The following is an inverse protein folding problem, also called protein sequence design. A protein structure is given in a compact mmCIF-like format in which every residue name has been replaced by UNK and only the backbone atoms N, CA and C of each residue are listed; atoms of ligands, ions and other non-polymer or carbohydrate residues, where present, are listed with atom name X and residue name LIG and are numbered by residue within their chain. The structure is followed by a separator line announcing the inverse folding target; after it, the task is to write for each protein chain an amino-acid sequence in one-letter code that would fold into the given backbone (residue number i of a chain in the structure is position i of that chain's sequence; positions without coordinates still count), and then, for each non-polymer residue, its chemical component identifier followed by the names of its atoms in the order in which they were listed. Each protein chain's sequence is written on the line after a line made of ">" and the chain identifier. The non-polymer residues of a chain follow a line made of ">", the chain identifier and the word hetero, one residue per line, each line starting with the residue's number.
data_IF_034594183386
#
_entry.id   IF_034594183386
#
_cell.length_a   1.000
_cell.length_b   1.000
_cell.length_c   1.000
_cell.angle_alpha   90.00
_cell.angle_beta   90.00
_cell.angle_gamma   90.00
#
_symmetry.space_group_name_H-M   'P 1'
#
loop_
_entity.id
_entity.type
_entity.pdbx_description
1 polymer ?
#
# COMPACT_ATOMS: atom_id res chain seq x y z
N UNK A 1 1.72 32.41 -21.30
CA UNK A 1 1.84 31.18 -21.72
C UNK A 1 2.30 29.79 -20.64
N UNK A 2 3.52 30.59 -20.00
CA UNK A 2 4.77 29.65 -18.98
C UNK A 2 3.68 29.61 -17.72
N UNK A 3 3.06 31.27 -17.04
CA UNK A 3 2.56 30.14 -16.17
C UNK A 3 1.21 29.97 -15.77
N UNK A 4 0.56 29.95 -17.02
CA UNK A 4 -0.54 29.27 -16.86
C UNK A 4 -0.37 27.73 -17.04
N UNK A 5 0.59 27.18 -17.46
CA UNK A 5 1.57 25.51 -17.54
C UNK A 5 1.54 25.32 -16.32
N UNK A 6 2.24 26.72 -15.57
CA UNK A 6 2.57 25.86 -14.38
C UNK A 6 1.24 26.03 -13.05
N UNK A 7 0.39 26.74 -13.45
CA UNK A 7 -0.79 26.56 -12.64
C UNK A 7 -1.35 25.01 -12.73
N UNK A 8 -1.49 25.29 -14.01
CA UNK A 8 -1.92 23.29 -14.36
C UNK A 8 -1.44 22.23 -13.73
N UNK A 9 -0.41 22.12 -13.91
CA UNK A 9 0.76 21.24 -13.55
C UNK A 9 0.28 21.30 -11.92
N UNK A 10 0.63 22.24 -11.03
CA UNK A 10 -0.08 22.04 -9.50
C UNK A 10 -1.49 21.84 -9.19
N UNK A 11 -2.04 22.32 -10.29
CA UNK A 11 -3.54 21.44 -10.09
C UNK A 11 -4.01 20.71 -9.96
N UNK A 12 -3.25 19.86 -11.22
CA UNK A 12 -2.89 18.06 -11.60
C UNK A 12 -2.19 17.12 -9.94
N UNK A 13 -1.13 18.06 -9.80
CA UNK A 13 -0.71 17.41 -8.67
C UNK A 13 -1.31 17.51 -7.24
N UNK A 14 -2.46 18.30 -7.29
CA UNK A 14 -2.87 18.36 -5.74
C UNK A 14 -4.20 17.31 -6.21
N UNK A 15 -4.63 17.33 -7.18
CA UNK A 15 -6.13 15.93 -7.79
C UNK A 15 -5.16 15.32 -7.15
N UNK A 16 -4.04 14.57 -7.97
CA UNK A 16 -3.06 13.18 -7.64
C UNK A 16 -3.47 12.84 -5.88
N UNK A 17 -2.51 13.91 -6.07
CA UNK A 17 -2.58 13.52 -4.20
C UNK A 17 -4.08 13.53 -3.28
N UNK A 18 -4.86 14.41 -3.66
CA UNK A 18 -6.04 13.99 -2.83
C UNK A 18 -6.51 12.63 -3.18
N UNK A 19 -6.17 12.17 -4.41
CA UNK A 19 -6.59 10.63 -4.83
C UNK A 19 -5.94 9.57 -4.17
N UNK A 20 -4.65 9.58 -4.25
CA UNK A 20 -3.64 8.82 -3.37
C UNK A 20 -4.09 9.07 -1.82
N UNK A 21 -4.47 10.19 -1.06
CA UNK A 21 -5.02 10.27 0.09
C UNK A 21 -6.46 9.55 0.38
N UNK A 22 -7.19 9.26 -0.54
CA UNK A 22 -8.44 9.06 -0.90
C UNK A 22 -8.32 7.76 -0.77
N UNK A 23 -7.22 6.92 -1.54
CA UNK A 23 -6.80 5.62 -1.56
C UNK A 23 -6.35 4.81 -0.64
N UNK A 24 -5.71 5.53 0.49
CA UNK A 24 -4.69 5.58 2.06
C UNK A 24 -5.93 5.59 2.31
N UNK A 25 -6.68 6.31 2.51
CA UNK A 25 -8.28 6.38 3.89
C UNK A 25 -8.93 5.17 3.80
N UNK A 26 -9.22 5.02 2.03
CA UNK A 26 -10.30 3.47 2.08
C UNK A 26 -9.56 2.31 2.18
N UNK A 27 -8.53 2.17 2.08
CA UNK A 27 -7.56 1.08 2.26
C UNK A 27 -6.76 0.27 3.56
N UNK A 28 -7.24 1.34 4.30
CA UNK A 28 -6.98 1.05 5.89
C UNK A 28 -8.19 0.65 6.68
N UNK A 29 -9.92 0.60 6.39
CA UNK A 29 -10.95 0.41 7.00
C UNK A 29 -10.90 -0.78 6.24
N UNK A 30 -10.56 -0.66 5.11
CA UNK A 30 -10.64 -1.96 4.37
C UNK A 30 -9.69 -3.08 4.88
N UNK A 31 -8.72 -2.95 5.41
CA UNK A 31 -7.82 -4.06 6.15
C UNK A 31 -8.14 -4.29 7.03
N UNK A 32 -8.41 -3.16 7.90
CA UNK A 32 -9.37 -3.81 9.09
C UNK A 32 -10.66 -4.13 9.32
N UNK A 33 -11.48 -4.32 8.64
CA UNK A 33 -12.78 -4.97 8.30
C UNK A 33 -12.40 -6.66 7.53
N UNK A 34 -11.29 -6.85 7.08
CA UNK A 34 -10.74 -7.75 6.81
C UNK A 34 -9.83 -8.90 7.69
N UNK A 35 -10.01 -7.63 8.81
CA UNK A 35 -9.14 -8.22 9.81
C UNK A 35 -10.18 -8.91 11.00
N UNK A 36 -11.35 -7.99 11.42
CA UNK A 36 -12.09 -8.35 12.05
C UNK A 36 -13.16 -8.94 11.81
N UNK A 37 -13.06 -9.61 10.29
CA UNK A 37 -13.94 -10.49 9.93
C UNK A 37 -13.48 -11.69 10.01
N UNK A 38 -13.94 -12.50 11.33
CA UNK A 38 -13.31 -13.98 11.68
C UNK A 38 -13.72 -14.77 10.80
N UNK A 39 -15.34 -14.78 10.66
CA UNK A 39 -15.30 -15.93 9.31
C UNK A 39 -14.58 -15.94 8.04
N UNK A 40 -14.37 -15.04 7.79
CA UNK A 40 -13.11 -14.83 6.36
C UNK A 40 -12.16 -15.51 6.89
N UNK A 41 -11.63 -14.78 7.90
CA UNK A 41 -9.98 -15.23 8.06
C UNK A 41 -10.05 -17.19 8.89
N UNK A 42 -11.23 -17.18 9.36
CA UNK A 42 -11.36 -18.81 9.55
C UNK A 42 -10.98 -19.89 8.16
N UNK A 43 -11.94 -19.43 7.38
CA UNK A 43 -12.26 -19.78 6.02
C UNK A 43 -10.88 -19.58 4.97
N UNK A 44 -9.97 -18.85 5.19
CA UNK A 44 -8.76 -18.69 4.22
C UNK A 44 -7.55 -20.36 5.61
N UNK A 45 -7.85 -20.23 6.34
CA UNK A 45 -6.82 -21.43 6.98
C UNK A 45 -6.81 -22.97 6.10
N UNK A 46 -8.39 -23.22 5.29
CA UNK A 46 -8.45 -24.27 4.59
C UNK A 46 -7.94 -24.08 4.04
N UNK A 47 -7.53 -22.94 3.31
CA UNK A 47 -6.37 -23.14 2.05
C UNK A 47 -5.16 -23.00 1.96
N UNK A 48 -4.50 -22.49 3.48
CA UNK A 48 -2.90 -23.15 3.88
C UNK A 48 -2.49 -24.18 4.08
N UNK A 49 -2.91 -25.12 3.79
CA UNK A 49 -2.82 -26.85 4.55
C UNK A 49 -1.63 -27.48 3.75
N UNK A 50 -0.57 -26.35 2.84
CA UNK A 50 0.41 -26.84 2.15
C UNK A 50 2.10 -26.07 3.18
N UNK A 51 2.87 -26.03 2.58
CA UNK A 51 4.27 -25.92 2.72
C UNK A 51 4.28 -24.37 3.93
N UNK A 52 3.35 -23.45 4.47
CA UNK A 52 3.38 -22.39 4.99
C UNK A 52 2.71 -22.82 6.30
N UNK A 53 2.26 -24.14 6.64
CA UNK A 53 1.99 -24.68 8.01
C UNK A 53 2.75 -24.22 9.60
N UNK A 54 3.79 -23.76 9.71
CA UNK A 54 4.79 -23.28 10.38
C UNK A 54 4.68 -21.42 10.37
N UNK A 55 3.33 -20.77 9.87
CA UNK A 55 3.34 -19.29 9.86
C UNK A 55 1.85 -19.44 11.06
N UNK A 56 2.23 -19.12 12.37
CA UNK A 56 1.52 -19.03 13.76
C UNK A 56 0.06 -18.31 13.64
N UNK A 57 -0.18 -17.28 12.13
CA UNK A 57 -1.26 -16.54 12.17
C UNK A 57 -2.42 -17.01 10.61
N UNK A 58 -3.49 -16.63 9.90
CA UNK A 58 -3.83 -16.62 8.54
C UNK A 58 -3.09 -16.07 7.60
N UNK A 59 -3.08 -16.57 6.81
CA UNK A 59 -2.43 -15.82 5.50
C UNK A 59 -3.27 -14.44 5.30
N UNK A 60 -4.57 -14.19 5.12
CA UNK A 60 -5.74 -13.22 4.90
C UNK A 60 -5.24 -12.15 6.56
N UNK A 61 -5.06 -12.90 7.45
CA UNK A 61 -4.96 -11.85 8.51
C UNK A 61 -3.63 -10.99 8.16
N UNK A 62 -2.55 -11.54 7.83
CA UNK A 62 -1.09 -10.62 7.34
C UNK A 62 -1.75 -10.05 6.04
N UNK A 63 -2.30 -10.40 4.95
CA UNK A 63 -2.47 -9.79 3.70
C UNK A 63 -3.71 -8.32 4.46
N UNK A 64 -4.29 -8.58 5.18
CA UNK A 64 -5.24 -7.48 5.80
C UNK A 64 -4.52 -6.48 6.64
N UNK A 65 -3.52 -7.38 7.55
CA UNK A 65 -2.44 -5.78 7.96
C UNK A 65 -1.41 -5.12 7.10
N UNK A 66 -1.01 -6.14 6.07
CA UNK A 66 -0.28 -5.70 4.86
C UNK A 66 -1.04 -4.43 4.10
N UNK A 67 -2.59 -4.67 3.99
CA UNK A 67 -3.65 -3.61 3.13
C UNK A 67 -3.40 -2.14 3.95
N UNK A 68 -3.83 -2.34 5.51
CA UNK A 68 -4.34 -0.84 6.38
C UNK A 68 -2.31 -0.27 6.91
N UNK A 69 -1.63 -1.21 6.42
CA UNK A 69 0.02 0.02 6.87
C UNK A 69 0.19 0.23 5.48
N UNK A 70 -0.20 0.00 4.51
CA UNK A 70 -0.27 0.23 3.40
C UNK A 70 -0.71 1.44 3.08
N UNK A 71 -2.36 1.19 3.53
CA UNK A 71 -2.69 2.45 3.00
C UNK A 71 -2.89 3.81 4.56
N UNK A 72 -2.41 3.27 5.59
CA UNK A 72 -1.18 4.41 6.33
C UNK A 72 -0.35 5.17 5.66
N UNK A 73 0.65 4.29 4.76
CA UNK A 73 1.80 5.02 4.10
C UNK A 73 1.32 5.84 2.56
N UNK A 74 -0.05 5.38 2.48
CA UNK A 74 -0.35 6.26 1.04
C UNK A 74 -1.37 7.31 1.70
N UNK A 75 -2.02 7.41 2.56
CA UNK A 75 -2.59 8.28 3.15
C UNK A 75 -1.69 9.48 3.96
N UNK A 76 -0.31 8.79 4.10
CA UNK A 76 0.60 9.96 4.96
C UNK A 76 1.32 10.63 3.61
N UNK A 77 1.57 9.87 2.80
CA UNK A 77 2.26 10.32 1.17
C UNK A 77 1.57 11.29 0.58
N UNK A 78 -0.09 10.85 0.49
CA UNK A 78 -0.97 11.75 0.17
C UNK A 78 -1.24 13.60 0.78
N UNK A 79 -1.19 13.04 2.11
CA UNK A 79 -1.24 14.52 3.20
C UNK A 79 0.16 15.37 2.63
N UNK A 80 1.01 14.54 3.08
CA UNK A 80 2.90 15.29 2.34
C UNK A 80 2.30 16.30 1.36
N UNK A 81 2.06 15.26 0.32
CA UNK A 81 2.02 15.98 -1.18
C UNK A 81 0.75 17.10 -1.19
N UNK A 82 -0.49 16.91 -0.91
CA UNK A 82 -1.46 18.06 -0.61
C UNK A 82 -0.86 19.34 -0.12
N UNK A 83 0.11 19.34 1.30
CA UNK A 83 0.77 20.19 1.94
C UNK A 83 1.72 20.60 1.06
N UNK A 84 2.42 20.27 0.09
CA UNK A 84 3.49 20.70 -0.61
C UNK A 84 3.00 21.63 -2.00
N UNK A 85 1.71 20.81 -2.52
CA UNK A 85 0.66 21.42 -3.25
C UNK A 85 -0.13 22.93 -2.90
N UNK A 86 -0.35 22.74 -1.32
CA UNK A 86 -1.38 23.86 -1.10
C UNK A 86 -0.25 25.47 -0.55
N UNK A 87 0.44 25.60 0.06
CA UNK A 87 1.74 26.62 0.72
C UNK A 87 1.98 27.21 -0.54
N UNK A 88 1.13 28.25 -0.86
CA UNK A 88 1.95 29.47 -1.46
C UNK A 88 1.18 30.55 -0.59
N UNK A 89 0.29 30.48 0.49
CA UNK A 89 -0.16 31.93 1.18
C UNK A 89 -0.29 31.48 2.65
N UNK A 90 0.27 31.83 3.65
CA UNK A 90 0.46 32.32 4.99
C UNK A 90 0.91 31.61 5.45
N UNK A 91 2.44 31.48 6.20
CA UNK A 91 2.57 31.77 7.90
C UNK A 91 2.55 30.54 8.89
N UNK A 92 2.63 29.36 8.53
CA UNK A 92 3.32 28.61 9.57
C UNK A 92 4.54 27.05 9.36
N UNK A 93 5.39 27.56 8.25
CA UNK A 93 6.87 27.62 8.36
C UNK A 93 7.52 27.66 9.29
N UNK A 94 7.11 28.47 10.32
CA UNK A 94 7.33 28.50 11.72
C UNK A 94 8.54 27.28 12.09
N UNK A 95 7.63 26.20 12.20
CA UNK A 95 8.27 25.04 12.59
C UNK A 95 9.20 24.25 11.92
N UNK A 96 9.40 24.65 10.61
CA UNK A 96 10.15 23.73 9.37
C UNK A 96 11.59 24.87 9.50
N UNK A 97 11.43 26.44 10.03
CA UNK A 97 12.10 27.61 10.25
C UNK A 97 13.63 26.93 10.98
N UNK A 98 13.54 26.26 11.85
CA UNK A 98 14.64 25.82 12.47
C UNK A 98 16.00 24.65 12.16
N UNK A 99 15.34 24.30 11.21
CA UNK A 99 16.76 23.88 10.13
C UNK A 99 16.94 24.31 8.92
N UNK A 100 17.78 25.54 8.89
CA UNK A 100 19.27 25.88 7.76
C UNK A 100 19.60 24.71 6.84
N UNK A 101 19.00 24.63 5.95
CA UNK A 101 19.89 25.03 4.18
C UNK A 101 19.68 25.14 3.01
N UNK A 102 20.11 26.42 2.36
CA UNK A 102 19.39 26.60 1.22
C UNK A 102 19.97 25.66 0.06
N UNK A 103 19.49 24.51 0.36
CA UNK A 103 19.75 23.05 -0.59
C UNK A 103 18.44 22.01 0.11
N UNK A 104 17.60 22.48 0.54
CA UNK A 104 16.68 21.68 1.36
C UNK A 104 15.36 21.38 0.87
N UNK A 105 14.93 22.16 -0.25
CA UNK A 105 14.01 21.72 -1.03
C UNK A 105 13.49 20.62 -1.88
N UNK A 106 15.03 20.78 -2.74
CA UNK A 106 15.29 19.82 -3.79
C UNK A 106 15.16 18.23 -3.44
N UNK A 107 16.13 18.40 -1.88
CA UNK A 107 15.55 17.04 -1.20
C UNK A 107 14.59 16.24 -0.33
N UNK A 108 13.71 17.41 -0.24
CA UNK A 108 12.46 16.57 0.58
C UNK A 108 11.55 16.04 -0.86
N UNK A 109 11.55 16.75 -2.33
CA UNK A 109 11.08 16.31 -3.48
C UNK A 109 12.02 14.58 -3.67
N UNK A 110 13.07 14.95 -3.73
CA UNK A 110 13.70 13.77 -4.17
C UNK A 110 13.51 12.51 -3.21
N UNK A 111 13.29 12.60 -2.17
CA UNK A 111 12.65 11.78 -0.78
C UNK A 111 11.62 11.40 -1.03
N UNK A 112 10.73 12.12 -1.24
CA UNK A 112 9.27 11.89 -1.90
C UNK A 112 8.76 10.97 -3.05
N UNK A 113 9.37 11.37 -3.98
CA UNK A 113 9.88 10.65 -5.33
C UNK A 113 10.05 9.42 -5.10
N UNK A 114 11.51 9.26 -4.24
CA UNK A 114 11.97 8.11 -4.10
C UNK A 114 11.00 7.00 -3.06
N UNK A 115 10.27 7.90 -2.04
CA UNK A 115 8.99 7.00 -1.68
C UNK A 115 8.19 6.35 -2.39
N UNK A 116 7.48 6.97 -3.25
CA UNK A 116 6.48 6.71 -4.16
C UNK A 116 6.98 5.71 -5.19
N UNK A 117 8.15 6.19 -5.38
CA UNK A 117 9.00 5.20 -6.24
C UNK A 117 8.96 3.81 -5.94
N UNK A 118 9.46 3.41 -4.22
CA UNK A 118 9.93 2.59 -3.88
C UNK A 118 8.48 2.31 -3.12
N UNK A 119 7.22 2.28 -2.98
CA UNK A 119 6.06 2.05 -3.17
C UNK A 119 5.39 0.83 -4.26
N UNK A 120 5.54 2.24 -5.58
CA UNK A 120 5.09 1.13 -6.52
C UNK A 120 5.71 -0.21 -6.71
N UNK A 121 7.09 0.48 -6.92
CA UNK A 121 8.33 -0.84 -7.60
C UNK A 121 7.66 -2.16 -6.33
N UNK A 122 7.35 -1.59 -4.82
CA UNK A 122 7.06 -2.66 -4.16
C UNK A 122 5.61 -3.55 -4.21
N UNK A 123 4.79 -2.26 -4.39
CA UNK A 123 3.19 -3.42 -5.38
C UNK A 123 2.95 -4.20 -6.37
N UNK A 124 4.14 -3.39 -7.35
CA UNK A 124 4.25 -4.28 -8.59
C UNK A 124 4.94 -5.63 -8.48
N UNK A 125 5.82 -5.72 -7.60
CA UNK A 125 6.49 -6.89 -7.17
C UNK A 125 5.48 -7.83 -6.59
N UNK A 126 5.13 -7.65 -5.86
CA UNK A 126 4.00 -8.43 -4.71
C UNK A 126 2.90 -8.66 -5.54
N UNK A 127 2.05 -7.79 -6.87
CA UNK A 127 1.21 -8.53 -7.63
C UNK A 127 1.76 -8.87 -8.61
N UNK A 128 3.12 -8.89 -9.74
CA UNK A 128 3.96 -9.99 -9.95
C UNK A 128 3.90 -11.44 -9.70
N UNK A 129 4.52 -11.24 -8.22
CA UNK A 129 4.62 -12.46 -7.38
C UNK A 129 2.83 -13.38 -6.95
N UNK A 130 2.41 -12.53 -7.22
CA UNK A 130 0.54 -13.08 -6.75
C UNK A 130 -0.02 -13.40 -8.64
N UNK A 131 0.42 -12.83 -8.95
CA UNK A 131 -0.31 -13.13 -10.73
C UNK A 131 0.75 -14.27 -11.35
N UNK A 132 1.88 -14.34 -11.43
CA UNK A 132 3.01 -15.62 -11.79
C UNK A 132 2.55 -16.91 -10.78
N UNK A 133 2.94 -16.49 -9.75
CA UNK A 133 3.53 -18.22 -8.74
C UNK A 133 2.12 -17.58 -7.57
N UNK A 134 0.89 -18.07 -7.73
CA UNK A 134 0.01 -17.74 -6.35
C UNK A 134 0.20 -19.28 -5.40
N UNK A 135 1.22 -20.49 -6.23
CA UNK A 135 1.31 -21.49 -4.79
C UNK A 135 2.40 -21.17 -4.40
N UNK A 136 3.47 -20.12 -4.67
CA UNK A 136 4.03 -19.17 -3.91
C UNK A 136 3.68 -18.87 -2.15
N UNK A 137 2.85 -17.99 -2.24
CA UNK A 137 2.24 -17.00 -1.39
C UNK A 137 0.87 -18.09 -0.78
N UNK A 138 1.24 -19.13 -0.93
CA UNK A 138 0.11 -20.18 -0.18
C UNK A 138 -0.92 -20.51 -0.65
N UNK A 139 -1.54 -19.53 -1.99
CA UNK A 139 -2.64 -19.68 -2.30
C UNK A 139 -3.08 -20.60 -3.61
N UNK A 140 -2.56 -21.62 -3.60
CA UNK A 140 -2.98 -22.94 -4.39
C UNK A 140 -3.71 -23.55 -3.35
N UNK A 141 -5.15 -23.69 -3.93
CA UNK A 141 -6.19 -25.00 -3.50
C UNK A 141 -5.92 -25.97 -4.33
N UNK A 142 -5.09 -27.28 -2.95
CA UNK A 142 -5.34 -28.35 -4.09
C UNK A 142 -5.83 -29.66 -3.08
N UNK A 143 -7.21 -29.93 -3.65
CA UNK A 143 -8.18 -30.33 -2.88
C UNK A 143 -7.60 -31.73 -2.30
N UNK A 144 -6.77 -31.96 -3.07
CA UNK A 144 -6.32 -33.61 -2.48
C UNK A 144 -5.28 -33.45 -1.13
N UNK A 145 -4.37 -32.40 -1.75
CA UNK A 145 -3.88 -31.95 0.24
C UNK A 145 -4.91 -31.64 1.27
N UNK A 146 -5.67 -30.94 0.56
CA UNK A 146 -7.05 -30.43 1.66
C UNK A 146 -7.85 -31.43 1.82
N UNK A 147 -8.49 -32.54 1.36
CA UNK A 147 -8.68 -33.59 1.96
C UNK A 147 -7.79 -34.69 2.96
N UNK A 148 -6.68 -34.76 2.57
CA UNK A 148 -5.44 -35.61 3.62
C UNK A 148 -5.35 -34.72 5.20
N UNK A 149 -5.47 -33.65 4.94
CA UNK A 149 -5.49 -32.38 5.95
C UNK A 149 -6.74 -32.63 6.72
N UNK A 150 -7.98 -32.66 6.07
CA UNK A 150 -9.16 -33.36 6.56
C UNK A 150 -9.17 -34.62 7.68
N UNK A 151 -8.82 -35.31 6.52
CA UNK A 151 -8.66 -36.76 7.27
C UNK A 151 -7.59 -36.80 8.66
N UNK A 152 -6.70 -35.94 8.65
CA UNK A 152 -5.79 -35.88 9.76
C UNK A 152 -5.98 -35.32 10.64
N UNK A 153 -6.13 -33.90 10.63
CA UNK A 153 -6.34 -32.78 11.86
C UNK A 153 -7.61 -32.34 11.95
N UNK A 154 -9.11 -32.66 11.76
CA UNK A 154 -10.36 -32.75 11.92
C UNK A 154 -10.42 -33.14 13.34
N UNK A 155 -11.41 -32.70 14.35
CA UNK A 155 -11.88 -33.03 15.56
C UNK A 155 -10.53 -33.74 16.32
N UNK A 156 -9.12 -32.94 16.14
CA UNK A 156 -8.18 -33.49 17.05
C UNK A 156 -7.46 -32.34 17.46
N UNK A 157 -7.42 -32.70 18.90
CA UNK A 157 -6.86 -31.65 19.69
C UNK A 157 -5.64 -30.89 19.41
N UNK A 158 -6.19 -29.61 19.69
CA UNK A 158 -5.02 -28.66 19.33
C UNK A 158 -5.20 -28.26 17.63
N UNK A 159 -6.27 -28.85 16.91
CA UNK A 159 -6.60 -28.34 15.77
C UNK A 159 -7.66 -28.03 15.64
N UNK A 160 -8.58 -27.43 16.70
CA UNK A 160 -9.56 -26.77 16.88
C UNK A 160 -10.59 -25.83 16.00
N UNK A 161 -9.11 -24.96 15.69
CA UNK A 161 -9.43 -23.73 14.41
C UNK A 161 -9.55 -24.61 13.09
N UNK A 162 -9.17 -25.52 12.77
CA UNK A 162 -8.57 -25.83 11.66
C UNK A 162 -10.37 -26.93 11.25
N UNK A 163 -10.93 -27.51 12.70
CA UNK A 163 -12.41 -28.42 12.88
C UNK A 163 -13.16 -27.04 12.51
N UNK A 164 -13.04 -25.99 13.47
CA UNK A 164 -14.03 -24.95 13.05
C UNK A 164 -14.19 -23.96 11.46
N UNK A 165 -12.76 -23.84 10.63
CA UNK A 165 -12.96 -23.76 9.77
C UNK A 165 -13.82 -24.51 7.99
N UNK A 166 -13.61 -25.77 8.75
CA UNK A 166 -14.34 -27.08 8.11
C UNK A 166 -15.74 -26.44 8.35
N UNK A 167 -15.63 -26.60 9.02
CA UNK A 167 -17.26 -26.78 9.79
C UNK A 167 -18.07 -25.34 9.16
N UNK A 168 -17.47 -24.36 9.18
CA UNK A 168 -17.82 -22.74 8.72
C UNK A 168 -18.03 -23.35 7.15
N UNK A 169 -16.91 -23.90 6.57
CA UNK A 169 -16.88 -24.25 4.72
C UNK A 169 -18.33 -25.08 4.58
N UNK A 170 -18.54 -25.92 5.64
CA UNK A 170 -19.67 -26.83 5.40
C UNK A 170 -21.03 -26.45 5.41
N UNK A 171 -20.90 -25.21 6.51
CA UNK A 171 -22.35 -24.63 6.83
C UNK A 171 -22.76 -23.61 6.02
N UNK A 172 -21.88 -22.89 5.06
CA UNK A 172 -21.75 -21.24 3.93
C UNK A 172 -21.79 -22.12 3.52
N UNK A 173 -21.34 -23.30 2.30
CA UNK A 173 -21.54 -23.65 1.18
C UNK A 173 -22.42 -24.70 1.21
N UNK A 174 -22.56 -25.15 2.10
CA UNK A 174 -23.99 -25.94 1.85
C UNK A 174 -23.82 -27.47 1.39
N UNK A 175 -22.08 -28.16 1.72
CA UNK A 175 -21.51 -29.09 1.25
C UNK A 175 -21.14 -30.36 2.44
N UNK A 176 -20.32 -31.42 2.28
CA UNK A 176 -19.66 -32.45 3.21
C UNK A 176 -18.70 -33.10 2.98
N UNK A 177 -17.65 -32.64 3.79
CA UNK A 177 -16.44 -32.90 3.18
C UNK A 177 -15.59 -32.47 2.13
N UNK A 178 -14.24 -32.02 1.96
CA UNK A 178 -13.72 -31.68 0.89
C UNK A 178 -13.94 -32.07 -0.60
N UNK A 179 -13.69 -33.62 -0.68
CA UNK A 179 -14.13 -34.03 -2.49
C UNK A 179 -15.55 -34.59 -1.59
N UNK A 180 -15.82 -35.55 -1.04
CA UNK A 180 -16.89 -36.37 -0.37
C UNK A 180 -16.89 -36.25 1.04
N UNK A 181 -18.09 -36.67 1.33
CA UNK A 181 -18.61 -37.29 2.86
C UNK A 181 -17.75 -38.64 3.19
N UNK A 182 -17.43 -39.39 2.46
CA UNK A 182 -16.63 -40.67 2.94
C UNK A 182 -15.21 -40.31 3.46
N UNK A 183 -14.65 -38.77 3.05
CA UNK A 183 -13.57 -38.85 3.68
C UNK A 183 -13.40 -38.85 5.75
N UNK A 184 -14.89 -38.74 5.77
CA UNK A 184 -14.54 -38.84 7.22
C UNK A 184 -14.54 -40.50 7.93
N UNK A 185 -15.13 -41.21 7.18
CA UNK A 185 -15.06 -42.77 7.39
C UNK A 185 -13.62 -43.01 7.85
N UNK A 186 -12.63 -42.15 6.81
CA UNK A 186 -10.89 -42.97 7.15
C UNK A 186 -10.55 -41.92 7.56
N UNK A 187 -11.06 -40.88 8.22
CA UNK A 187 -10.53 -39.60 9.41
C UNK A 187 -10.12 -40.00 10.38
N UNK A 188 -8.91 -39.33 11.19
CA UNK A 188 -8.65 -39.46 12.84
C UNK A 188 -9.45 -39.55 13.88
N UNK A 189 -10.56 -39.01 13.79
CA UNK A 189 -11.65 -38.33 14.36
C UNK A 189 -12.61 -39.46 14.38
N UNK A 190 -13.22 -40.13 13.34
CA UNK A 190 -13.64 -41.36 13.22
C UNK A 190 -12.95 -42.75 13.48
N UNK A 191 -12.02 -43.04 13.29
CA UNK A 191 -11.42 -43.84 13.78
C UNK A 191 -11.19 -44.03 14.85
N UNK A 192 -10.35 -43.00 15.92
CA UNK A 192 -10.21 -42.74 16.92
C UNK A 192 -11.23 -42.41 17.97
N UNK A 193 -12.53 -42.16 17.46
CA UNK A 193 -13.76 -42.15 18.23
C UNK A 193 -13.56 -40.60 19.10
N UNK A 194 -12.81 -39.80 18.38
CA UNK A 194 -12.35 -38.60 19.06
C UNK A 194 -13.88 -37.37 19.28
N UNK A 195 -15.11 -38.13 18.80
CA UNK A 195 -16.42 -37.40 18.64
C UNK A 195 -17.76 -38.21 19.06
N UNK A 196 -18.51 -37.46 18.98
CA UNK A 196 -19.65 -38.72 19.55
C UNK A 196 -19.59 -40.09 17.95
N UNK A 197 -20.75 -40.94 18.09
CA UNK A 197 -20.25 -42.24 17.24
C UNK A 197 -21.35 -41.39 15.80
N UNK A 198 -20.97 -40.47 15.15
CA UNK A 198 -21.28 -39.95 13.98
C UNK A 198 -21.19 -40.58 12.78
N UNK A 199 -21.40 -40.57 11.68
CA UNK A 199 -21.24 -40.94 10.61
C UNK A 199 -20.50 -39.46 10.11
N UNK A 200 -21.09 -39.09 10.42
CA UNK A 200 -20.45 -37.61 9.78
C UNK A 200 -20.04 -36.19 10.57
N UNK A 201 -19.84 -35.01 10.37
CA UNK A 201 -20.03 -33.78 11.37
C UNK A 201 -21.53 -33.26 11.58
N UNK A 202 -21.90 -32.97 12.47
CA UNK A 202 -23.35 -32.54 12.31
C UNK A 202 -23.73 -31.24 11.43
N UNK A 203 -22.21 -30.13 10.74
CA UNK A 203 -22.15 -29.23 10.04
C UNK A 203 -22.49 -30.04 8.30
N UNK A 204 -22.48 -31.28 8.42
CA UNK A 204 -22.98 -31.76 6.89
C UNK A 204 -24.48 -31.89 6.92
N UNK A 205 -24.85 -31.87 8.04
CA UNK A 205 -27.03 -31.96 7.77
C UNK A 205 -27.53 -30.63 7.05
N UNK A 206 -28.69 -30.53 6.82
CA UNK A 206 -29.56 -29.66 6.78
C UNK A 206 -29.60 -29.39 8.40
N UNK A 207 -29.01 -27.64 8.82
CA UNK A 207 -29.79 -27.32 9.81
C UNK A 207 -30.68 -26.58 10.31
N UNK A 208 -31.34 -26.47 10.66
CA UNK A 208 -32.63 -25.21 11.48
C UNK A 208 -32.38 -24.33 11.67
N UNK A 209 -30.86 -23.98 12.44
CA UNK A 209 -30.39 -22.80 13.44
C UNK A 209 -29.76 -22.19 11.63
N UNK A 210 -29.76 -22.23 10.71
CA UNK A 210 -29.34 -21.61 9.80
C UNK A 210 -28.80 -19.78 9.96
N UNK A 211 -29.97 -19.12 10.64
CA UNK A 211 -30.26 -17.80 10.36
C UNK A 211 -29.40 -17.52 11.54
N UNK A 212 -29.06 -18.63 12.81
CA UNK A 212 -27.70 -17.94 13.91
C UNK A 212 -26.23 -17.84 12.89
N UNK A 213 -25.21 -16.89 13.53
CA UNK A 213 -23.79 -17.10 12.42
C UNK A 213 -23.11 -17.78 13.72
N UNK A 214 -23.57 -18.64 14.81
CA UNK A 214 -22.50 -19.57 15.58
C UNK A 214 -23.60 -21.05 15.05
N UNK A 215 -24.46 -21.08 13.78
CA UNK A 215 -24.35 -22.26 13.26
C UNK A 215 -23.64 -23.54 13.01
N UNK A 216 -22.38 -22.87 12.91
CA UNK A 216 -21.32 -24.02 12.86
C UNK A 216 -20.55 -24.30 13.78
N UNK A 217 -20.59 -23.70 15.09
CA UNK A 217 -20.41 -24.27 16.44
C UNK A 217 -20.84 -24.97 17.09
N UNK A 218 -22.57 -24.29 16.57
CA UNK A 218 -23.08 -25.23 17.81
C UNK A 218 -25.22 -26.01 16.90
N UNK A 219 -24.40 -26.58 15.73
CA UNK A 219 -25.48 -27.12 14.87
C UNK A 219 -26.48 -27.93 15.27
N UNK A 220 -27.82 -27.16 14.60
CA UNK A 220 -29.22 -28.19 14.93
C UNK A 220 -29.46 -28.48 13.87
N UNK A 221 -29.33 -29.85 13.80
CA UNK A 221 -30.23 -30.41 12.37
C UNK A 221 -31.22 -31.03 12.54
N UNK A 222 -32.00 -30.38 11.15
CA UNK A 222 -33.31 -30.62 10.82
C UNK A 222 -33.83 -32.02 11.20
N UNK A 223 -33.06 -33.19 11.33
CA UNK A 223 -33.59 -34.47 11.30
C UNK A 223 -31.69 -35.62 11.94
N UNK A 224 -31.59 -35.54 12.86
CA UNK A 224 -30.01 -36.00 12.79
C UNK A 224 -29.78 -37.57 12.59
N UNK A 225 -31.04 -38.61 12.91
CA UNK A 225 -31.53 -39.81 12.54
C UNK A 225 -30.84 -40.09 10.79
N UNK A 226 -31.67 -39.08 10.23
CA UNK A 226 -31.67 -39.56 9.11
C UNK A 226 -30.58 -39.30 8.09
N UNK A 227 -30.03 -37.58 9.23
CA UNK A 227 -28.42 -36.97 8.28
C UNK A 227 -27.75 -38.30 8.77
N UNK A 228 -27.65 -39.20 9.42
CA UNK A 228 -26.60 -39.82 10.26
C UNK A 228 -26.31 -41.27 9.68
N UNK A 229 -27.53 -41.73 9.14
CA UNK A 229 -27.76 -43.35 8.06
C UNK A 229 -26.63 -43.26 7.09
N UNK A 230 -25.99 -44.66 7.07
CA UNK A 230 -25.38 -44.70 5.86
C UNK A 230 -25.93 -44.84 4.51
N UNK A 231 -27.08 -45.26 4.14
CA UNK A 231 -28.25 -44.84 3.40
C UNK A 231 -28.37 -43.79 2.30
N UNK A 232 -27.76 -44.05 0.94
CA UNK A 232 -28.06 -42.77 0.43
C UNK A 232 -29.51 -42.30 -0.33
N UNK A 233 -30.11 -43.24 -0.23
CA UNK A 233 -31.79 -42.91 -0.40
C UNK A 233 -32.65 -42.16 0.65
N UNK A 234 -32.21 -42.73 1.94
CA UNK A 234 -32.69 -42.26 3.34
C UNK A 234 -32.51 -40.72 3.17
N UNK A 235 -30.97 -40.40 3.18
CA UNK A 235 -30.27 -39.20 3.38
C UNK A 235 -30.77 -38.25 2.36
N UNK A 236 -31.35 -38.56 1.38
CA UNK A 236 -31.63 -37.18 0.22
C UNK A 236 -32.48 -36.69 0.84
N UNK A 237 -31.89 -34.97 1.18
CA UNK A 237 -32.62 -34.12 1.44
C UNK A 237 -32.17 -33.81 3.39
N UNK A 238 -31.99 -35.09 3.67
CA UNK A 238 -31.21 -34.08 5.31
C UNK A 238 -29.61 -34.36 5.28
N UNK A 239 -28.82 -34.60 4.55
CA UNK A 239 -27.21 -34.47 4.29
C UNK A 239 -26.81 -33.42 2.82
N UNK A 240 -26.11 -32.69 2.95
CA UNK A 240 -25.30 -32.57 2.31
C UNK A 240 -24.34 -33.52 1.24
N UNK A 241 -24.94 -33.38 0.08
CA UNK A 241 -24.31 -34.23 -0.92
C UNK A 241 -22.54 -33.90 -1.45
N UNK A 242 -23.08 -32.20 -2.26
CA UNK A 242 -21.86 -31.93 -2.59
C UNK A 242 -20.54 -31.41 -1.48
N UNK A 243 -19.48 -31.96 -2.10
CA UNK A 243 -18.10 -31.60 -1.77
C UNK A 243 -17.62 -30.07 -1.41
N UNK A 244 -17.18 -29.84 -0.30
CA UNK A 244 -16.93 -27.97 -0.48
C UNK A 244 -15.63 -27.45 -1.39
N UNK A 245 -14.67 -28.10 -2.32
CA UNK A 245 -13.79 -28.07 -2.74
C UNK A 245 -14.19 -26.82 -4.41
N UNK A 246 -15.41 -26.96 -4.98
CA UNK A 246 -15.67 -25.62 -5.97
C UNK A 246 -15.85 -25.45 -5.25
N UNK A 247 -16.64 -25.33 -4.15
CA UNK A 247 -17.30 -23.80 -3.72
C UNK A 247 -16.04 -22.74 -3.05
N UNK A 248 -15.22 -23.70 -2.26
CA UNK A 248 -14.09 -23.05 -1.73
C UNK A 248 -12.91 -22.25 -3.20
N UNK A 249 -13.11 -23.03 -4.05
CA UNK A 249 -12.00 -22.44 -5.14
C UNK A 249 -12.96 -21.66 -5.65
N UNK A 250 -14.55 -21.50 -5.41
CA UNK A 250 -14.57 -20.42 -6.57
C UNK A 250 -14.96 -18.68 -5.36
N UNK A 251 -15.32 -19.27 -4.28
CA UNK A 251 -15.29 -18.23 -3.39
C UNK A 251 -13.68 -17.75 -3.40
N UNK A 252 -12.56 -18.54 -3.03
CA UNK A 252 -11.47 -17.62 -3.52
C UNK A 252 -10.99 -16.91 -4.59
N UNK A 253 -11.74 -17.50 -6.06
CA UNK A 253 -10.96 -16.92 -7.12
C UNK A 253 -12.01 -15.24 -7.48
N UNK A 254 -13.01 -15.30 -6.29
CA UNK A 254 -13.33 -13.97 -6.32
C UNK A 254 -13.06 -13.15 -5.51
N UNK A 255 -12.26 -13.54 -4.51
CA UNK A 255 -11.82 -12.85 -3.45
C UNK A 255 -10.61 -12.32 -3.97
N UNK A 256 -9.72 -13.24 -4.88
CA UNK A 256 -8.34 -13.37 -5.03
C UNK A 256 -9.00 -11.73 -6.84
N UNK A 257 -9.47 -11.84 -7.05
CA UNK A 257 -10.23 -11.11 -8.43
C UNK A 257 -10.34 -9.84 -7.92
N UNK A 258 -10.82 -9.56 -6.80
CA UNK A 258 -11.37 -8.33 -5.95
C UNK A 258 -10.20 -8.13 -5.71
N UNK A 259 -8.92 -8.29 -4.88
CA UNK A 259 -8.09 -7.74 -4.33
C UNK A 259 -6.63 -7.18 -5.39
N UNK A 260 -6.67 -8.32 -6.61
CA UNK A 260 -6.18 -7.96 -7.94
C UNK A 260 -6.55 -6.69 -8.67
N UNK A 261 -8.11 -6.09 -8.38
CA UNK A 261 -9.00 -5.31 -9.04
C UNK A 261 -8.35 -4.06 -8.35
N UNK A 262 -8.22 -4.03 -7.06
CA UNK A 262 -8.26 -3.42 -6.07
C UNK A 262 -6.74 -2.56 -6.37
N UNK A 263 -5.83 -3.56 -6.50
CA UNK A 263 -4.30 -2.99 -6.37
C UNK A 263 -4.04 -2.36 -7.54
N UNK A 264 -4.81 -2.91 -8.84
CA UNK A 264 -4.54 -2.10 -10.10
C UNK A 264 -5.06 -1.08 -10.28
N UNK A 265 -6.08 -0.35 -9.45
CA UNK A 265 -6.81 0.99 -9.28
C UNK A 265 -5.51 1.61 -8.25
N UNK A 266 -4.86 1.51 -7.15
CA UNK A 266 -3.92 1.83 -6.49
C UNK A 266 -2.84 1.48 -7.25
N UNK A 267 -1.89 1.40 -7.70
CA UNK A 267 -0.89 1.24 -8.98
C UNK A 267 -1.34 2.71 -9.94
N UNK A 268 -2.70 2.45 -10.49
CA UNK A 268 -2.73 3.18 -11.74
C UNK A 268 -2.77 4.87 -10.92
N UNK A 269 -3.35 5.25 -9.65
CA UNK A 269 -3.36 6.18 -9.17
C UNK A 269 -1.78 6.55 -8.63
N UNK A 270 -0.48 5.59 -7.92
CA UNK A 270 0.63 5.70 -7.64
C UNK A 270 1.03 6.45 -8.83
N UNK A 271 1.16 5.88 -10.44
CA UNK A 271 1.71 5.97 -11.29
C UNK A 271 1.20 7.34 -12.32
N UNK A 272 0.13 8.10 -11.54
CA UNK A 272 -0.56 8.85 -11.86
C UNK A 272 0.12 10.54 -11.29
N UNK A 273 0.30 9.95 -9.99
CA UNK A 273 1.18 10.55 -9.06
C UNK A 273 2.74 11.02 -8.98
N UNK A 274 3.35 9.80 -9.60
CA UNK A 274 4.72 9.92 -10.65
C UNK A 274 5.19 10.51 -11.50
N UNK A 275 4.03 10.59 -12.61
CA UNK A 275 3.94 11.21 -13.44
C UNK A 275 3.75 13.14 -13.26
N UNK A 276 2.80 13.43 -12.22
CA UNK A 276 2.27 14.49 -12.11
C UNK A 276 3.34 15.22 -11.41
N UNK A 277 4.42 14.75 -10.66
CA UNK A 277 5.68 15.06 -9.59
C UNK A 277 6.67 15.14 -10.54
N UNK A 278 7.21 14.37 -11.65
CA UNK A 278 7.87 14.37 -12.53
C UNK A 278 7.84 15.93 -13.57
N UNK A 279 6.52 15.61 -13.57
CA UNK A 279 6.00 17.00 -14.96
C UNK A 279 6.29 18.28 -13.80
N UNK A 280 5.82 18.40 -13.07
CA UNK A 280 6.03 19.43 -12.54
C UNK A 280 7.53 19.75 -11.84
N UNK A 281 8.23 18.83 -11.49
CA UNK A 281 10.04 18.88 -11.41
C UNK A 281 10.65 19.70 -12.45
N UNK A 282 10.47 18.97 -13.97
CA UNK A 282 10.71 19.40 -15.18
C UNK A 282 10.81 20.44 -15.23
N UNK A 283 9.23 21.37 -15.46
CA UNK A 283 8.73 22.57 -15.59
C UNK A 283 9.39 23.49 -14.59
N UNK A 284 9.78 23.05 -13.16
CA UNK A 284 10.37 24.04 -12.53
C UNK A 284 12.21 24.47 -12.77
N UNK A 285 12.43 23.37 -12.77
CA UNK A 285 13.57 23.28 -14.03
C UNK A 285 13.97 24.19 -14.80
N UNK A 286 12.87 23.59 -15.91
CA UNK A 286 12.99 24.99 -16.71
C UNK A 286 12.97 26.21 -16.56
N UNK A 287 11.97 27.10 -15.39
CA UNK A 287 11.70 27.85 -15.42
C UNK A 287 12.80 28.79 -14.59
N UNK A 288 13.93 27.82 -13.93
CA UNK A 288 15.12 28.71 -12.80
C UNK A 288 16.05 28.47 -14.33
N UNK A 289 16.27 27.51 -15.00
CA UNK A 289 17.20 28.39 -16.26
C UNK A 289 16.78 29.15 -17.44
N UNK A 290 15.22 29.73 -17.47
CA UNK A 290 15.36 30.93 -18.29
C UNK A 290 15.50 31.85 -17.63
N UNK A 291 15.22 32.33 -16.06
CA UNK A 291 15.62 33.46 -15.01
C UNK A 291 17.03 33.53 -14.91
N UNK A 292 17.82 32.66 -14.98
CA UNK A 292 19.31 32.77 -15.18
C UNK A 292 19.70 33.55 -16.55
N UNK A 293 19.36 32.75 -17.55
CA UNK A 293 19.91 33.15 -18.92
C UNK A 293 19.44 34.64 -19.43
N UNK A 294 18.77 35.36 -18.82
CA UNK A 294 18.52 36.83 -18.59
C UNK A 294 18.78 37.72 -18.46
N UNK A 295 20.61 38.69 -19.20
CA UNK A 295 21.36 39.54 -18.60
C UNK A 295 20.38 40.84 -18.41
N UNK A 296 21.03 41.25 -17.02
CA UNK A 296 20.20 42.55 -17.02
C UNK A 296 21.00 43.56 -17.97
N UNK A 297 20.04 44.02 -18.94
CA UNK A 297 20.29 45.03 -20.13
C UNK A 297 19.40 46.27 -19.93
N UNK A 298 20.06 47.27 -19.93
CA UNK A 298 19.68 48.54 -19.42
C UNK A 298 18.07 49.13 -19.31
N UNK A 299 17.55 50.26 -18.08
CA UNK A 299 17.34 51.16 -19.17
C UNK A 299 18.19 51.98 -17.91
N UNK A 300 18.49 53.43 -18.70
CA UNK A 300 18.28 54.78 -18.26
C UNK A 300 19.11 55.03 -18.91
N UNK A 301 18.74 55.90 -20.94
CA UNK A 301 18.99 56.75 -21.35
C UNK A 301 18.85 58.27 -21.58
N UNK A 302 19.68 59.28 -20.81
CA UNK A 302 19.30 60.57 -20.68
C UNK A 302 18.41 61.61 -21.44
N UNK A 303 18.05 62.40 -20.08
CA UNK A 303 17.19 63.72 -20.84
C UNK A 303 17.85 64.81 -20.27
N UNK A 304 18.39 65.75 -20.46
CA UNK A 304 18.11 67.19 -19.76
C UNK A 304 17.94 68.11 -21.41
N UNK A 305 17.34 69.14 -20.62
CA UNK A 305 17.79 70.14 -20.30
C UNK A 305 16.54 71.17 -19.54
N UNK A 306 17.18 72.20 -18.67
CA UNK A 306 17.16 73.72 -18.23
C UNK A 306 17.14 74.14 -17.13
N UNK A 307 18.47 75.12 -16.94
CA UNK A 307 18.57 76.03 -15.29
C UNK A 307 17.81 77.37 -15.38
N UNK A 308 17.65 77.99 -14.20
CA UNK A 308 18.89 78.75 -13.60
C UNK A 308 19.12 79.03 -11.92
N UNK A 309 20.31 78.95 -12.02
CA UNK A 309 20.93 80.37 -11.01
C UNK A 309 21.02 79.80 -9.39
N UNK A 310 22.00 79.74 -9.02
CA UNK A 310 22.94 80.55 -7.77
C UNK A 310 23.96 79.82 -6.97
N UNK A 311 25.18 80.22 -7.68
CA UNK A 311 26.03 81.39 -6.64
C UNK A 311 26.90 80.25 -5.66
N UNK A 312 28.19 80.47 -5.37
CA UNK A 312 29.49 79.92 -4.63
C UNK A 312 29.59 78.39 -4.31
N UNK A 313 30.79 78.47 -4.03
CA UNK A 313 31.81 79.27 -4.09
C UNK A 313 33.14 77.99 -4.17
N UNK A 314 34.33 78.26 -4.84
CA UNK A 314 35.38 77.80 -4.88
C UNK A 314 36.47 76.72 -4.31
N UNK A 315 37.63 76.74 -4.67
CA UNK A 315 38.74 75.90 -4.29
C UNK A 315 38.67 74.07 -4.00
N UNK A 316 39.95 73.59 -4.97
CA UNK A 316 40.99 74.47 -5.65
C UNK A 316 42.11 72.84 -5.54
N UNK A 317 42.49 72.53 -6.53
CA UNK A 317 43.81 72.03 -6.80
C UNK A 317 43.76 70.36 -6.98
N UNK A 318 44.28 69.23 -7.53
CA UNK A 318 45.08 69.21 -8.97
C UNK A 318 45.65 67.76 -9.25
N UNK A 319 45.24 67.70 -10.35
CA UNK A 319 46.16 66.73 -11.41
C UNK A 319 46.44 65.28 -10.76
N UNK A 320 45.81 64.22 -11.50
CA UNK A 320 46.30 62.97 -12.84
C UNK A 320 47.76 62.60 -12.45
N UNK A 321 48.27 61.54 -13.17
CA UNK A 321 47.30 60.67 -14.08
C UNK A 321 47.98 58.87 -14.33
N UNK A 322 46.73 58.43 -15.15
CA UNK A 322 46.85 57.39 -15.29
C UNK A 322 48.51 56.46 -15.51
N UNK A 323 48.99 54.80 -15.37
CA UNK A 323 48.29 54.21 -16.23
C UNK A 323 47.45 53.06 -16.60
N UNK A 324 47.62 52.52 -17.65
CA UNK A 324 46.70 50.99 -17.62
C UNK A 324 47.32 49.93 -17.75
N UNK A 325 47.09 48.62 -17.41
CA UNK A 325 47.77 47.55 -17.58
C UNK A 325 46.86 46.32 -16.97
N UNK A 326 46.37 45.56 -18.42
CA UNK A 326 45.60 44.40 -18.03
C UNK A 326 46.43 42.81 -17.43
N UNK A 327 46.21 42.04 -16.85
CA UNK A 327 45.90 40.78 -16.73
C UNK A 327 46.76 39.95 -15.50
N UNK A 328 45.32 38.68 -15.46
CA UNK A 328 46.13 37.60 -14.66
C UNK A 328 45.67 37.34 -12.92
N UNK A 329 44.95 36.46 -12.79
CA UNK A 329 44.15 36.02 -11.51
C UNK A 329 45.40 35.91 -10.72
N UNK A 330 45.42 36.43 -9.24
CA UNK A 330 45.72 36.25 -8.10
C UNK A 330 44.66 35.91 -7.04
N UNK A 331 44.58 34.87 -6.58
CA UNK A 331 44.05 34.33 -5.26
C UNK A 331 43.88 35.03 -4.64
N UNK A 332 43.06 35.56 -3.86
CA UNK A 332 42.67 36.31 -2.80
C UNK A 332 43.03 35.73 -0.86
N UNK A 333 43.96 36.51 -0.41
CA UNK A 333 44.86 36.00 0.36
C UNK A 333 43.68 35.30 2.04
N UNK A 334 42.73 34.67 1.89
CA UNK A 334 41.89 34.15 2.77
C UNK A 334 42.11 32.86 3.23
N UNK A 335 42.94 32.00 2.22
CA UNK A 335 43.11 31.11 2.65
C UNK A 335 44.37 30.52 4.03
N UNK A 336 45.11 31.24 3.77
CA UNK A 336 46.34 31.49 4.09
C UNK A 336 46.29 31.66 5.68
N UNK A 337 45.18 32.08 6.47
CA UNK A 337 45.27 32.54 7.86
C UNK A 337 44.43 31.92 8.75
N UNK A 338 43.94 30.45 8.15
CA UNK A 338 42.99 29.56 8.96
C UNK A 338 43.89 28.14 9.36
N UNK A 339 44.67 27.95 8.87
CA UNK A 339 45.18 26.81 9.31
C UNK A 339 46.58 26.67 9.89
N UNK A 340 46.80 27.30 10.80
CA UNK A 340 48.18 27.45 11.50
C UNK A 340 48.72 25.83 11.47
N UNK A 341 49.34 25.46 10.17
CA UNK A 341 50.87 24.48 9.82
C UNK A 341 51.87 24.90 10.02
N UNK A 342 52.99 24.82 11.01
CA UNK A 342 53.69 24.86 11.35
C UNK A 342 55.19 23.65 10.50
N UNK A 343 55.87 24.41 9.87
CA UNK A 343 56.72 23.83 9.15
C UNK A 343 57.62 23.02 9.69
N UNK A 344 57.85 22.17 9.54
CA UNK A 344 58.93 20.75 9.46
C UNK A 344 59.57 20.19 8.73
N UNK A 345 60.80 20.78 8.46
CA UNK A 345 62.05 20.50 8.22
C UNK A 345 62.18 19.84 6.69
#
# INVERSE_FOLDING_TARGET
>A
MSRISLVVSKTLLAFCNFLLLGSGCTLVPGGLLIILDPERVLLSRLMSSGTLTALSHSLLYYLGLGLAVLGFILAGTGVLGCWASCLHSYCMLALVIIRKRKSNFLFNIFQYFALIMLVLIGECAVYTIAWAWPQCLGLGLIPQELAKSLQRNYGVGGQEQFTAAVDLAQTLFKCCGVLSANEYDTSVWRLQSLGPPLAVPLTCCRLENLKSSNAYLDPNPVNNTLCQLSRKDLQQGFRHVPGCSQHLEQWYKEQYIIFLAVGLLVVLIEFAVLLCTVLACAKLFTSKQTKEAKPKTEHEMTAMPKSPMAIASTSNFQRAPLPYSNNVYTLTNSFRQNYKLMDKA
#
